data_IF_597614724424
#
_entry.id   IF_597614724424
#
_cell.length_a   1.000
_cell.length_b   1.000
_cell.length_c   1.000
_cell.angle_alpha   90.00
_cell.angle_beta   90.00
_cell.angle_gamma   90.00
#
_symmetry.space_group_name_H-M   'P 1'
#
loop_
_entity.id
_entity.type
_entity.pdbx_description
1 polymer ?
#
# COMPACT_ATOMS: atom_id res chain seq x y z
N UNK A 1 24.04 0.42 -4.06
CA UNK A 1 23.09 -0.86 -4.70
C UNK A 1 21.45 -0.18 -4.90
N UNK A 2 20.98 0.28 -5.97
CA UNK A 2 19.37 0.67 -6.24
C UNK A 2 18.98 -0.82 -5.11
N UNK A 3 18.23 0.09 -3.86
CA UNK A 3 17.74 -0.71 -2.56
C UNK A 3 15.70 -1.10 -3.04
N UNK A 4 15.67 -2.60 -3.17
CA UNK A 4 14.30 -2.79 -3.70
C UNK A 4 13.29 -2.54 -2.77
N UNK A 5 12.63 -1.85 -2.72
CA UNK A 5 10.95 -1.67 -2.16
C UNK A 5 10.17 -2.42 -2.27
N UNK A 6 9.54 -3.12 -1.36
CA UNK A 6 8.29 -3.89 -1.64
C UNK A 6 7.15 -3.02 -0.88
N UNK A 7 6.29 -3.49 -1.51
CA UNK A 7 4.79 -3.03 -0.79
C UNK A 7 3.73 -3.62 -0.19
N UNK A 8 2.98 -4.31 0.85
CA UNK A 8 2.51 -5.00 1.42
C UNK A 8 1.17 -3.99 1.62
N UNK A 9 -0.29 -4.50 1.02
CA UNK A 9 -1.52 -3.88 0.99
C UNK A 9 -1.86 -4.78 2.15
N UNK A 10 -2.29 -4.13 3.33
CA UNK A 10 -3.56 -4.87 4.20
C UNK A 10 -4.60 -4.63 4.49
N UNK A 11 -5.64 -5.87 4.55
CA UNK A 11 -7.14 -5.84 4.54
C UNK A 11 -7.13 -6.48 5.81
N UNK A 12 -7.31 -5.71 6.68
CA UNK A 12 -7.40 -5.87 8.21
C UNK A 12 -6.38 -6.89 8.72
N UNK A 13 -6.05 -8.08 8.83
CA UNK A 13 -5.09 -9.05 9.91
C UNK A 13 -4.51 -8.77 8.69
N UNK A 14 -5.37 -9.51 7.46
CA UNK A 14 -4.30 -9.89 6.31
C UNK A 14 -4.12 -9.44 5.03
N UNK A 15 -2.87 -9.48 4.41
CA UNK A 15 -1.93 -8.77 3.67
C UNK A 15 -2.11 -9.38 1.99
N UNK A 16 -1.76 -8.79 1.20
CA UNK A 16 -1.55 -9.08 -0.46
C UNK A 16 -0.49 -8.30 -0.52
N UNK A 17 0.38 -9.13 -1.11
CA UNK A 17 1.91 -8.53 -1.85
C UNK A 17 1.67 -8.03 -3.03
N UNK A 18 2.05 -6.94 -3.51
CA UNK A 18 1.53 -6.38 -4.97
C UNK A 18 2.51 -6.42 -5.89
N UNK A 19 3.75 -5.58 -4.93
CA UNK A 19 4.90 -5.15 -6.53
C UNK A 19 6.11 -4.97 -5.37
N UNK A 20 6.98 -4.82 -6.28
CA UNK A 20 8.73 -4.57 -5.56
C UNK A 20 8.92 -3.58 -7.00
N UNK A 21 9.45 -2.28 -6.34
CA UNK A 21 10.48 -1.33 -7.10
C UNK A 21 11.21 -0.57 -6.52
N UNK A 22 12.13 -0.11 -6.99
CA UNK A 22 13.49 0.63 -6.75
C UNK A 22 13.73 1.71 -5.52
N UNK A 23 12.34 2.08 -5.93
CA UNK A 23 12.11 3.73 -5.21
C UNK A 23 10.44 3.19 -4.13
N UNK A 24 10.50 4.24 -3.27
CA UNK A 24 8.64 4.17 -2.73
C UNK A 24 7.78 4.80 -3.58
N UNK A 25 6.99 4.39 -3.82
CA UNK A 25 5.85 4.80 -4.73
C UNK A 25 5.14 5.61 -3.74
N UNK A 26 4.45 6.87 -4.68
CA UNK A 26 3.97 7.97 -4.01
C UNK A 26 2.70 7.25 -3.39
N UNK A 27 2.11 8.44 -2.50
CA UNK A 27 0.20 7.85 -2.08
C UNK A 27 -0.71 7.79 -3.01
N UNK A 28 -0.61 8.26 -3.97
CA UNK A 28 -1.28 8.59 -5.07
C UNK A 28 -1.41 7.13 -6.01
N UNK A 29 -0.25 6.86 -6.00
CA UNK A 29 0.19 5.59 -6.71
C UNK A 29 0.11 4.37 -5.76
N UNK A 30 0.04 4.16 -4.46
CA UNK A 30 -0.39 3.36 -3.89
C UNK A 30 -1.50 2.94 -3.64
N UNK A 31 -2.30 4.25 -4.20
CA UNK A 31 -4.36 4.19 -3.75
C UNK A 31 -4.50 3.51 -4.90
N UNK A 32 -4.27 3.76 -6.47
CA UNK A 32 -4.66 3.39 -7.32
C UNK A 32 -4.10 1.98 -7.08
N UNK A 33 -3.24 0.93 -6.76
CA UNK A 33 -2.50 0.18 -6.72
C UNK A 33 -3.44 -0.84 -5.61
N UNK A 34 -3.90 -0.27 -4.41
CA UNK A 34 -4.86 -0.70 -3.39
C UNK A 34 -6.58 -0.57 -3.93
N UNK A 35 -6.58 -0.09 -4.96
CA UNK A 35 -7.75 -0.17 -6.12
C UNK A 35 -8.21 -1.86 -6.66
N UNK A 36 -6.69 -1.76 -7.53
CA UNK A 36 -6.44 -3.53 -7.78
C UNK A 36 -6.62 -4.40 -6.89
N UNK A 37 -6.42 -4.04 -5.76
CA UNK A 37 -6.79 -5.18 -5.26
C UNK A 37 -7.82 -5.74 -4.77
N UNK A 38 -8.60 -4.22 -4.43
CA UNK A 38 -10.17 -4.55 -4.44
C UNK A 38 -10.63 -5.16 -5.72
N UNK A 39 -10.26 -4.34 -6.48
CA UNK A 39 -10.83 -5.11 -8.19
C UNK A 39 -11.07 -6.69 -7.95
N UNK A 40 -9.53 -7.11 -7.33
CA UNK A 40 -9.25 -8.84 -7.71
C UNK A 40 -10.28 -9.70 -6.41
N UNK A 41 -10.76 -8.53 -6.01
CA UNK A 41 -11.98 -9.45 -4.79
C UNK A 41 -11.15 -9.70 -3.41
N UNK A 42 -9.78 -8.99 -2.97
CA UNK A 42 -9.00 -9.31 -2.00
C UNK A 42 -9.63 -8.48 -0.78
N UNK A 43 -10.88 -7.94 -1.13
CA UNK A 43 -11.35 -6.46 -0.02
C UNK A 43 -10.10 -5.60 -0.46
N UNK A 44 -10.59 -4.37 0.12
CA UNK A 44 -10.52 -2.80 0.50
C UNK A 44 -9.64 -2.73 1.56
N UNK A 45 -7.84 -2.35 0.79
CA UNK A 45 -6.75 -1.97 1.84
C UNK A 45 -6.42 -1.10 2.72
N UNK A 46 -6.90 -1.14 3.79
CA UNK A 46 -6.55 -0.19 4.93
C UNK A 46 -5.33 0.47 5.03
N UNK A 47 -4.55 -0.04 4.88
CA UNK A 47 -3.05 0.53 4.68
C UNK A 47 -1.87 0.12 3.85
N UNK A 48 -0.85 0.36 3.51
CA UNK A 48 0.10 0.03 2.88
C UNK A 48 1.25 -0.15 3.97
N UNK A 49 2.43 -1.10 3.74
CA UNK A 49 3.61 -0.94 4.85
C UNK A 49 5.06 -1.78 3.74
N UNK A 50 5.56 -0.71 3.80
CA UNK A 50 6.96 -1.20 2.66
C UNK A 50 8.18 -1.83 3.11
N UNK A 51 9.10 -2.54 2.73
CA UNK A 51 10.33 -2.95 3.07
C UNK A 51 11.22 -2.02 4.12
N UNK A 52 11.11 -0.37 3.62
CA UNK A 52 11.92 0.78 4.73
C UNK A 52 11.42 0.56 5.61
N UNK A 53 10.06 0.16 6.16
CA UNK A 53 9.09 0.22 7.32
C UNK A 53 7.99 2.06 7.27
N UNK A 54 8.00 2.67 6.13
CA UNK A 54 7.12 3.47 5.91
C UNK A 54 5.62 2.90 5.69
N UNK A 55 4.43 3.25 6.16
CA UNK A 55 3.51 3.06 6.36
C UNK A 55 2.24 4.22 6.10
N UNK A 56 1.49 3.94 5.13
CA UNK A 56 0.81 5.00 4.56
C UNK A 56 -0.70 4.40 5.08
N UNK A 57 -1.40 4.72 5.36
CA UNK A 57 -2.89 5.11 5.35
C UNK A 57 -3.30 4.95 4.50
N UNK A 58 -4.05 4.35 4.00
CA UNK A 58 -5.59 3.92 2.56
C UNK A 58 -7.12 4.57 2.68
N UNK A 59 -7.41 4.39 3.74
CA UNK A 59 -8.80 4.44 4.27
C UNK A 59 -8.99 4.50 5.66
N UNK A 60 -9.97 5.21 6.00
CA UNK A 60 -9.77 5.66 7.75
C UNK A 60 -10.10 7.02 7.42
N UNK A 61 -11.35 7.85 8.56
CA UNK A 61 -11.41 9.08 8.85
C UNK A 61 -10.29 9.49 9.26
N UNK A 62 -9.41 10.48 8.98
CA UNK A 62 -8.09 10.82 9.14
C UNK A 62 -7.20 10.62 8.21
N UNK A 63 -7.55 10.08 7.06
CA UNK A 63 -6.71 10.04 5.55
C UNK A 63 -6.53 11.47 4.94
N UNK A 64 -6.57 12.83 5.28
CA UNK A 64 -6.29 13.77 4.83
C UNK A 64 -5.80 15.00 6.01
N UNK A 65 -4.37 15.11 6.74
CA UNK A 65 -4.64 16.80 6.76
C UNK A 65 -3.11 17.02 7.02
N UNK A 66 -2.22 17.11 5.62
CA UNK A 66 -1.34 18.09 5.37
C UNK A 66 -0.83 17.85 4.24
#
# INVERSE_FOLDING_TARGET
MSRRVTHYFYVGEQHVWFSEWYEPLSKEELQKRAFTVFERGYGKPDKVVDTNGRTVILGGEGADTE
#
